data_IF_853818750720
#
_entry.id   IF_853818750720
#
_cell.length_a   1.000
_cell.length_b   1.000
_cell.length_c   1.000
_cell.angle_alpha   90.00
_cell.angle_beta   90.00
_cell.angle_gamma   90.00
#
_symmetry.space_group_name_H-M   'P 1'
#
loop_
_entity.id
_entity.type
_entity.pdbx_description
1 polymer ?
#
# COMPACT_ATOMS: atom_id res chain seq x y z
N UNK A 1 -1.53 -11.40 -18.11
CA UNK A 1 -1.99 -11.10 -16.42
C UNK A 1 -0.42 -11.40 -15.90
N UNK A 2 -0.41 -10.63 -15.18
CA UNK A 2 0.70 -10.09 -14.25
C UNK A 2 1.49 -11.46 -13.85
N UNK A 3 0.27 -12.22 -13.50
CA UNK A 3 1.19 -13.65 -12.71
C UNK A 3 1.52 -14.35 -14.13
N UNK A 4 0.87 -13.96 -15.04
CA UNK A 4 1.68 -15.16 -16.25
C UNK A 4 2.73 -14.31 -17.00
N UNK A 5 3.49 -13.28 -16.90
CA UNK A 5 4.19 -11.90 -17.20
C UNK A 5 5.53 -12.12 -16.12
N UNK A 6 4.98 -12.97 -14.21
CA UNK A 6 6.49 -12.80 -13.32
C UNK A 6 5.81 -13.92 -12.48
N UNK A 7 5.36 -15.57 -12.82
CA UNK A 7 4.32 -16.35 -11.37
C UNK A 7 5.48 -16.50 -10.37
N UNK A 8 7.01 -16.26 -10.63
CA UNK A 8 7.72 -16.27 -9.00
C UNK A 8 7.32 -14.40 -8.32
N UNK A 9 6.99 -13.98 -8.93
CA UNK A 9 6.85 -12.52 -8.05
C UNK A 9 5.60 -12.47 -7.55
N UNK A 10 4.70 -13.13 -8.11
CA UNK A 10 2.90 -12.85 -8.62
C UNK A 10 2.17 -13.99 -8.05
N UNK A 11 0.85 -13.71 -7.54
CA UNK A 11 0.08 -14.68 -7.42
C UNK A 11 -1.40 -14.32 -7.23
N UNK A 12 -2.48 -15.30 -7.43
CA UNK A 12 -4.02 -14.53 -7.62
C UNK A 12 -4.71 -15.75 -6.38
N UNK A 13 -3.67 -16.60 -5.96
CA UNK A 13 -4.71 -17.11 -4.48
C UNK A 13 -4.49 -16.33 -3.39
N UNK A 14 -5.51 -16.23 -2.34
CA UNK A 14 -5.68 -15.48 -0.98
C UNK A 14 -5.00 -16.55 -0.22
N UNK A 15 -4.86 -17.63 -0.14
CA UNK A 15 -3.99 -18.30 0.52
C UNK A 15 -2.49 -17.97 1.31
N UNK A 16 -2.64 -17.08 2.65
CA UNK A 16 -1.21 -16.52 2.97
C UNK A 16 -0.19 -17.41 2.57
N UNK A 17 -0.53 -19.22 3.10
CA UNK A 17 0.67 -20.15 2.99
C UNK A 17 1.45 -20.55 1.42
N UNK A 18 0.69 -20.55 0.30
CA UNK A 18 0.49 -19.91 -0.89
C UNK A 18 1.86 -18.95 -1.32
N UNK A 19 2.00 -17.84 0.08
CA UNK A 19 2.48 -16.30 -0.87
C UNK A 19 3.94 -16.57 -0.72
N UNK A 20 4.56 -17.41 0.01
CA UNK A 20 6.00 -17.51 0.09
C UNK A 20 7.21 -16.87 -1.04
N UNK A 21 7.22 -15.29 -0.28
CA UNK A 21 8.10 -15.11 -0.62
C UNK A 21 7.54 -13.97 -2.28
N UNK A 22 6.16 -14.00 -2.03
CA UNK A 22 5.49 -13.79 -3.68
C UNK A 22 4.49 -12.32 -2.82
N UNK A 23 3.91 -11.52 -4.17
CA UNK A 23 3.19 -10.71 -4.02
C UNK A 23 1.71 -11.47 -4.59
N UNK A 24 0.30 -11.26 -3.48
CA UNK A 24 -0.89 -11.60 -3.96
C UNK A 24 -1.29 -10.02 -4.71
N UNK A 25 -1.72 -10.85 -5.48
CA UNK A 25 -2.75 -9.34 -6.14
C UNK A 25 -3.93 -9.05 -5.91
N UNK A 26 -4.32 -9.09 -4.71
CA UNK A 26 -5.76 -8.75 -4.05
C UNK A 26 -6.58 -8.08 -4.88
N UNK A 27 -7.48 -8.82 -5.71
CA UNK A 27 -8.26 -8.27 -6.27
C UNK A 27 -9.82 -8.41 -5.28
N UNK A 28 -9.92 -8.97 -4.55
CA UNK A 28 -11.18 -9.44 -3.25
C UNK A 28 -11.93 -8.19 -2.61
N UNK A 29 -11.10 -7.20 -3.39
CA UNK A 29 -11.99 -5.47 -2.87
C UNK A 29 -12.99 -5.01 -3.78
N UNK A 30 -12.76 -5.74 -4.87
CA UNK A 30 -13.62 -4.92 -5.96
C UNK A 30 -15.30 -5.77 -6.15
N UNK A 31 -15.61 -6.59 -4.93
CA UNK A 31 -16.56 -7.63 -4.75
C UNK A 31 -17.97 -6.10 -4.38
N UNK A 32 -19.24 -6.57 -4.56
CA UNK A 32 -20.05 -6.22 -4.18
C UNK A 32 -19.97 -5.65 -2.59
N UNK A 33 -20.25 -4.95 -1.87
CA UNK A 33 -20.20 -5.16 -0.34
C UNK A 33 -18.98 -5.26 0.48
N UNK A 34 -17.64 -5.06 -0.38
CA UNK A 34 -16.57 -5.09 0.08
C UNK A 34 -16.58 -3.57 0.36
N UNK A 35 -15.06 -3.47 1.48
CA UNK A 35 -14.65 -2.46 1.28
C UNK A 35 -12.78 -2.04 1.36
N UNK A 36 -13.09 -0.87 1.47
CA UNK A 36 -11.21 -0.46 1.51
C UNK A 36 -11.03 1.05 2.62
N UNK A 37 -9.50 1.11 2.81
CA UNK A 37 -9.47 2.51 3.77
C UNK A 37 -9.96 3.77 2.57
N UNK A 38 -10.85 4.36 3.44
CA UNK A 38 -10.60 6.25 2.55
C UNK A 38 -9.03 6.63 2.70
N UNK A 39 -9.05 7.55 1.62
CA UNK A 39 -7.94 8.26 1.65
C UNK A 39 -7.99 9.11 2.95
N UNK A 40 -6.71 9.83 3.54
CA UNK A 40 -6.47 10.17 4.45
C UNK A 40 -6.98 9.70 5.84
N UNK A 41 -7.50 8.93 5.98
CA UNK A 41 -8.34 7.75 6.79
C UNK A 41 -6.97 7.04 7.83
N UNK A 42 -7.13 6.97 9.31
CA UNK A 42 -5.99 6.48 10.19
C UNK A 42 -5.70 4.93 10.44
N UNK A 43 -5.09 4.87 10.28
CA UNK A 43 -5.08 2.93 10.65
C UNK A 43 -4.55 3.01 12.61
N UNK A 44 -5.53 1.71 12.79
CA UNK A 44 -5.19 1.64 14.11
C UNK A 44 -3.99 1.04 14.45
N UNK A 45 -3.09 1.34 14.69
CA UNK A 45 -2.01 0.63 14.64
C UNK A 45 -0.65 1.69 15.22
N UNK A 46 0.20 1.13 16.06
CA UNK A 46 0.89 2.13 16.82
C UNK A 46 1.86 3.13 16.07
N UNK A 47 1.22 4.59 16.38
CA UNK A 47 1.56 5.88 15.57
C UNK A 47 0.82 6.51 14.67
N UNK A 48 -0.37 5.34 14.37
CA UNK A 48 -1.25 5.99 13.89
C UNK A 48 -1.25 6.35 12.66
N UNK A 49 -0.78 5.54 11.23
CA UNK A 49 -0.55 6.16 10.23
C UNK A 49 -1.66 6.39 9.67
N UNK A 50 -1.99 6.53 8.35
CA UNK A 50 -2.35 7.32 7.46
C UNK A 50 -2.46 7.12 6.14
N UNK A 51 -3.65 6.80 5.65
CA UNK A 51 -4.15 5.93 4.31
C UNK A 51 -3.55 7.60 3.00
N UNK A 52 -2.46 8.10 3.25
CA UNK A 52 -1.85 9.28 2.53
C UNK A 52 -2.10 9.24 1.00
N UNK A 53 -2.66 9.76 0.06
CA UNK A 53 -2.14 9.46 -1.37
C UNK A 53 -0.40 9.74 -1.06
N UNK A 54 0.14 9.26 -2.44
CA UNK A 54 1.50 9.31 -2.70
C UNK A 54 1.37 9.61 -4.08
N UNK A 55 2.83 10.49 -4.80
CA UNK A 55 2.96 10.35 -6.12
C UNK A 55 3.75 9.28 -6.80
N UNK A 56 3.75 9.01 -7.86
CA UNK A 56 4.57 7.73 -8.42
C UNK A 56 6.41 8.10 -8.12
N UNK A 57 6.75 8.95 -8.33
CA UNK A 57 7.59 9.49 -7.58
C UNK A 57 8.11 9.14 -6.18
N UNK A 58 7.56 9.12 -5.41
CA UNK A 58 7.30 9.33 -4.09
C UNK A 58 7.81 7.82 -3.81
N UNK A 59 6.83 6.58 -4.99
CA UNK A 59 6.80 4.94 -4.38
C UNK A 59 7.50 4.39 -5.30
N UNK A 60 8.26 5.16 -6.42
CA UNK A 60 9.77 4.64 -6.72
C UNK A 60 10.99 5.37 -5.82
N UNK A 61 10.93 6.72 -5.27
CA UNK A 61 11.41 6.65 -4.18
C UNK A 61 11.39 5.75 -2.44
N UNK A 62 10.55 4.74 -2.92
CA UNK A 62 10.73 3.79 -1.63
C UNK A 62 10.36 4.31 0.02
N UNK A 63 9.33 5.46 -0.77
CA UNK A 63 8.19 5.67 0.41
C UNK A 63 7.35 4.41 1.29
N UNK A 64 7.42 4.36 2.46
CA UNK A 64 7.38 3.57 3.30
C UNK A 64 5.95 3.60 3.81
N UNK A 65 4.85 2.34 4.21
CA UNK A 65 3.64 2.57 4.22
C UNK A 65 3.01 3.41 5.32
N UNK A 66 3.97 3.51 6.14
CA UNK A 66 3.87 4.08 7.88
C UNK A 66 4.60 5.55 7.81
N UNK A 67 4.65 6.23 7.03
CA UNK A 67 5.70 7.55 6.51
C UNK A 67 4.90 8.61 7.33
N UNK A 68 3.61 8.53 6.93
CA UNK A 68 2.39 9.52 7.45
C UNK A 68 1.48 9.35 8.57
N UNK A 69 1.94 10.19 9.16
CA UNK A 69 0.68 9.38 10.50
C UNK A 69 -0.07 10.89 11.26
N UNK A 70 -0.94 10.31 12.17
CA UNK A 70 -1.65 11.58 12.53
C UNK A 70 -0.21 12.48 13.77
N UNK A 71 0.44 12.33 13.91
CA UNK A 71 1.78 12.57 14.75
C UNK A 71 2.65 13.21 13.61
N UNK A 72 3.12 12.99 12.59
CA UNK A 72 4.27 13.17 11.85
C UNK A 72 2.73 13.49 10.34
N UNK A 73 1.98 14.45 10.15
CA UNK A 73 1.65 14.97 9.14
C UNK A 73 2.28 15.46 7.93
N UNK A 74 2.23 15.19 6.71
CA UNK A 74 2.58 15.50 5.37
C UNK A 74 2.61 17.10 5.05
N UNK A 75 4.24 17.65 5.21
CA UNK A 75 4.77 18.94 5.43
C UNK A 75 4.94 19.42 4.11
N UNK A 76 4.13 20.04 2.95
CA UNK A 76 4.64 20.85 1.48
C UNK A 76 6.00 21.22 1.00
N UNK A 77 6.84 21.48 2.04
CA UNK A 77 8.31 22.44 1.97
C UNK A 77 9.02 21.04 2.14
N UNK A 78 8.75 19.58 2.69
CA UNK A 78 9.66 18.63 2.99
C UNK A 78 10.12 18.07 1.74
N UNK A 79 9.62 18.02 0.67
CA UNK A 79 9.79 17.34 -0.69
C UNK A 79 10.53 17.81 -2.12
N UNK A 80 10.64 19.10 -1.65
CA UNK A 80 11.68 19.91 -2.88
C UNK A 80 13.19 19.60 -2.63
N UNK A 81 13.53 19.50 -1.78
CA UNK A 81 15.24 18.87 -2.00
C UNK A 81 15.24 16.99 -1.69
N UNK A 82 14.84 16.59 -3.15
CA UNK A 82 15.58 15.53 -2.97
C UNK A 82 15.84 15.10 -5.09
#
# INVERSE_FOLDING_TARGET
CLVDADPERYLLSADPSARAGRIFLDYLRNGRGNTAVGAFSPRARLGYPIAHPVTWKQVEAGVRPDTFSVARPFRAGSWIAA
#
